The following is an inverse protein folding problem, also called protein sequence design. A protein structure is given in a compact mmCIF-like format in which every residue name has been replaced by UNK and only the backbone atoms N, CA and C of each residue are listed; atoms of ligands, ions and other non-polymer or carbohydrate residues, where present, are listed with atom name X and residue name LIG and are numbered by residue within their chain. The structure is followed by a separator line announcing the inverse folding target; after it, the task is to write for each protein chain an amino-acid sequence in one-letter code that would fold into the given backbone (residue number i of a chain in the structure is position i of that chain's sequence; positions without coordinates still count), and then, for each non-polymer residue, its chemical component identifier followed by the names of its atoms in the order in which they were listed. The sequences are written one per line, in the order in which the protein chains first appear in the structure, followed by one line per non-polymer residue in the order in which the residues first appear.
data_IF_552864311569
#
_entry.id   IF_552864311569
#
_cell.length_a   1.000
_cell.length_b   1.000
_cell.length_c   1.000
_cell.angle_alpha   90.00
_cell.angle_beta   90.00
_cell.angle_gamma   90.00
#
_symmetry.space_group_name_H-M   'P 1'
#
loop_
_entity.id
_entity.type
_entity.pdbx_description
1 polymer ?
#
# COMPACT_ATOMS: atom_id res chain seq x y z
N UNK A 1 5.90 26.21 -16.17
CA UNK A 1 5.53 25.08 -16.42
C UNK A 1 6.91 24.09 -17.09
N UNK A 2 7.63 24.09 -16.90
CA UNK A 2 8.71 23.19 -18.17
C UNK A 2 8.61 21.80 -18.05
N UNK A 3 7.84 21.41 -18.99
CA UNK A 3 8.05 19.90 -19.58
C UNK A 3 9.31 18.99 -19.47
N UNK A 4 9.53 18.44 -18.40
CA UNK A 4 10.91 17.85 -18.54
C UNK A 4 11.01 16.42 -19.64
N UNK A 5 11.83 16.77 -20.28
CA UNK A 5 12.22 15.76 -21.20
C UNK A 5 12.16 14.53 -21.56
N UNK A 6 11.53 13.80 -20.24
CA UNK A 6 11.26 12.49 -19.78
C UNK A 6 10.07 11.79 -19.39
N UNK A 7 8.99 12.71 -19.20
CA UNK A 7 7.83 12.29 -19.41
C UNK A 7 7.33 11.84 -20.37
N UNK A 8 6.78 10.74 -20.01
CA UNK A 8 5.90 9.23 -21.34
C UNK A 8 4.15 9.22 -20.30
N UNK A 9 3.66 8.62 -21.29
CA UNK A 9 1.94 8.43 -20.99
C UNK A 9 1.70 6.95 -21.03
N UNK A 10 1.54 6.63 -19.70
CA UNK A 10 0.65 5.65 -19.71
C UNK A 10 -0.88 5.21 -19.52
N UNK A 11 -1.67 4.64 -19.99
CA UNK A 11 -2.96 4.66 -20.06
C UNK A 11 -3.79 6.14 -19.64
N UNK A 12 -3.05 7.06 -20.58
CA UNK A 12 -3.59 8.71 -20.26
C UNK A 12 -3.10 8.97 -18.78
N UNK A 13 -2.18 8.54 -18.62
CA UNK A 13 -1.34 8.80 -17.33
C UNK A 13 -0.15 9.61 -17.46
N UNK A 14 0.09 11.05 -17.17
CA UNK A 14 1.58 11.39 -17.55
C UNK A 14 2.43 10.50 -16.13
N UNK A 15 3.43 10.18 -16.57
CA UNK A 15 4.78 9.32 -15.74
C UNK A 15 5.97 9.86 -16.55
N UNK A 16 6.95 9.57 -14.95
CA UNK A 16 8.50 10.13 -15.76
C UNK A 16 9.12 8.65 -15.08
N UNK A 17 10.47 8.93 -15.15
CA UNK A 17 11.23 8.12 -14.36
C UNK A 17 12.00 8.66 -13.20
N UNK A 18 11.92 8.30 -12.13
CA UNK A 18 12.61 9.25 -11.06
C UNK A 18 13.17 8.14 -9.69
N UNK A 19 14.22 8.83 -9.60
CA UNK A 19 15.06 8.34 -8.49
C UNK A 19 16.12 9.01 -7.75
N UNK A 20 15.57 9.45 -6.49
CA UNK A 20 16.31 9.89 -5.70
C UNK A 20 17.29 9.52 -5.03
N UNK A 21 18.01 8.29 -5.21
CA UNK A 21 18.98 7.93 -4.47
C UNK A 21 20.61 8.50 -5.26
N UNK A 22 21.00 8.59 -4.10
CA UNK A 22 22.44 9.48 -4.75
C UNK A 22 23.38 8.38 -5.77
N UNK A 23 23.11 7.44 -5.77
CA UNK A 23 23.94 6.48 -7.02
C UNK A 23 22.98 5.56 -7.80
N UNK A 24 21.56 5.75 -7.51
CA UNK A 24 20.63 4.74 -8.37
C UNK A 24 21.06 4.00 -7.05
N UNK A 25 19.25 3.33 -7.73
CA UNK A 25 19.02 1.56 -6.81
C UNK A 25 19.23 0.90 -7.94
N UNK A 26 20.52 -0.28 -8.18
CA UNK A 26 20.93 -0.76 -9.28
C UNK A 26 19.45 -1.87 -9.53
N UNK A 27 18.55 -2.30 -8.60
CA UNK A 27 17.88 -3.44 -8.56
C UNK A 27 16.29 -2.81 -9.92
N UNK A 28 16.68 -1.96 -9.54
CA UNK A 28 15.22 -1.52 -10.78
C UNK A 28 14.60 0.12 -10.92
N UNK A 29 13.60 0.32 -11.75
CA UNK A 29 13.51 1.71 -12.43
C UNK A 29 11.89 2.29 -11.36
N UNK A 30 11.95 3.36 -11.22
CA UNK A 30 10.84 4.03 -10.79
C UNK A 30 10.04 4.31 -11.80
N UNK A 31 8.65 4.22 -12.05
CA UNK A 31 7.66 5.07 -13.03
C UNK A 31 6.98 5.73 -11.58
N UNK A 32 7.27 7.25 -11.75
CA UNK A 32 6.46 8.22 -10.78
C UNK A 32 5.39 9.04 -11.77
N UNK A 33 4.25 8.98 -11.27
CA UNK A 33 3.10 9.60 -11.13
C UNK A 33 2.90 10.68 -10.24
N UNK A 34 2.83 12.04 -10.60
CA UNK A 34 2.61 12.94 -9.54
C UNK A 34 1.65 13.15 -9.28
N UNK A 35 0.31 12.99 -10.20
CA UNK A 35 -0.76 13.51 -10.17
C UNK A 35 -1.73 12.02 -10.89
N UNK A 36 -1.68 10.92 -10.74
CA UNK A 36 -2.63 10.41 -10.61
C UNK A 36 -3.80 10.38 -10.36
N UNK A 37 -4.69 10.40 -11.54
CA UNK A 37 -6.04 11.02 -11.59
C UNK A 37 -6.96 9.80 -12.32
N UNK A 38 -8.11 9.57 -11.04
CA UNK A 38 -9.41 8.79 -11.68
C UNK A 38 -10.58 9.06 -12.29
N UNK A 39 -11.13 10.21 -11.15
CA UNK A 39 -12.41 10.97 -11.45
C UNK A 39 -12.30 12.21 -10.82
N UNK A 40 -13.24 13.24 -10.74
CA UNK A 40 -13.46 14.10 -9.72
C UNK A 40 -13.95 13.56 -8.44
N UNK A 41 -14.39 12.52 -7.93
CA UNK A 41 -15.12 12.02 -6.70
C UNK A 41 -13.78 11.84 -5.98
N UNK A 42 -12.27 11.73 -6.44
CA UNK A 42 -11.60 11.10 -5.71
C UNK A 42 -10.05 12.34 -6.12
N UNK A 43 -9.62 12.51 -4.78
CA UNK A 43 -8.31 13.19 -5.05
C UNK A 43 -7.55 12.50 -5.93
N UNK A 44 -6.29 13.68 -6.62
CA UNK A 44 -5.33 12.78 -7.21
C UNK A 44 -4.29 12.45 -6.27
N UNK A 45 -3.51 11.69 -6.74
CA UNK A 45 -2.33 11.51 -5.68
C UNK A 45 -1.06 11.12 -6.26
N UNK A 46 0.15 10.75 -5.74
CA UNK A 46 1.49 10.74 -6.63
C UNK A 46 1.15 8.98 -6.13
N UNK A 47 2.13 8.08 -7.12
CA UNK A 47 2.04 6.95 -6.78
C UNK A 47 3.89 6.43 -7.76
N UNK A 48 4.34 5.88 -6.94
CA UNK A 48 5.51 5.33 -7.47
C UNK A 48 5.51 3.65 -7.62
N UNK A 49 6.26 3.50 -8.88
CA UNK A 49 5.92 2.46 -9.39
C UNK A 49 7.34 1.65 -9.42
N UNK A 50 8.27 0.72 -8.70
CA UNK A 50 9.24 0.26 -8.67
C UNK A 50 9.20 -1.16 -9.65
N UNK A 51 9.69 -1.24 -10.53
CA UNK A 51 10.07 -2.10 -11.74
C UNK A 51 11.50 -3.12 -11.43
N UNK A 52 11.44 -4.45 -11.52
CA UNK A 52 12.72 -5.09 -11.69
C UNK A 52 14.02 -4.19 -12.82
N UNK A 53 14.78 -4.00 -12.59
CA UNK A 53 15.76 -3.50 -13.68
C UNK A 53 15.97 -4.34 -14.94
N UNK A 54 15.60 -5.44 -14.78
CA UNK A 54 15.84 -6.66 -16.30
C UNK A 54 14.11 -6.69 -17.14
N UNK A 55 13.37 -6.00 -16.27
CA UNK A 55 11.64 -5.62 -16.73
C UNK A 55 11.38 -4.89 -18.29
N UNK A 56 12.96 -4.21 -18.45
CA UNK A 56 12.54 -4.22 -20.17
C UNK A 56 13.51 -4.53 -21.17
N UNK A 57 14.13 -5.32 -20.80
CA UNK A 57 14.71 -6.09 -21.35
C UNK A 57 14.91 -7.81 -21.66
N UNK A 58 13.81 -8.07 -20.60
CA UNK A 58 13.62 -9.49 -20.36
C UNK A 58 12.24 -9.63 -21.23
N UNK A 59 12.19 -10.17 -22.49
CA UNK A 59 11.64 -10.00 -23.35
C UNK A 59 10.55 -11.72 -23.40
N UNK A 60 11.17 -12.17 -22.18
CA UNK A 60 10.10 -13.32 -22.02
C UNK A 60 9.20 -12.95 -21.11
N UNK A 61 7.65 -13.93 -21.40
CA UNK A 61 6.35 -13.73 -20.59
C UNK A 61 6.58 -13.37 -19.17
N UNK A 62 7.49 -13.07 -18.14
CA UNK A 62 8.22 -13.06 -16.78
C UNK A 62 6.94 -12.06 -16.36
N UNK A 63 6.13 -12.55 -15.46
CA UNK A 63 4.86 -11.39 -14.71
C UNK A 63 5.56 -11.83 -13.11
N UNK A 64 5.34 -10.88 -12.52
CA UNK A 64 5.70 -10.51 -11.22
C UNK A 64 4.13 -10.18 -9.87
N UNK A 65 4.81 -10.98 -9.19
CA UNK A 65 3.97 -10.83 -7.39
C UNK A 65 4.00 -9.03 -7.83
N UNK A 66 3.26 -8.37 -6.95
CA UNK A 66 3.22 -6.77 -6.82
C UNK A 66 2.70 -6.82 -4.89
N UNK A 67 3.36 -5.74 -4.68
CA UNK A 67 3.03 -5.22 -3.18
C UNK A 67 3.00 -3.84 -3.44
N UNK A 68 1.63 -3.88 -2.54
CA UNK A 68 1.31 -2.44 -2.29
C UNK A 68 1.47 -2.16 -1.18
N UNK A 69 2.39 -1.08 -0.91
CA UNK A 69 2.46 -0.35 -0.33
C UNK A 69 2.04 1.05 0.09
N UNK A 70 1.46 0.83 1.69
CA UNK A 70 0.66 2.19 2.24
C UNK A 70 1.71 3.34 2.28
N UNK A 71 1.81 4.74 2.69
CA UNK A 71 2.93 5.65 2.91
C UNK A 71 4.19 5.91 1.95
N UNK A 72 3.20 5.43 0.38
CA UNK A 72 4.60 5.69 -0.55
C UNK A 72 5.70 6.71 -0.23
N UNK A 73 5.28 8.16 0.13
CA UNK A 73 6.38 9.16 0.54
C UNK A 73 7.72 8.36 1.49
N UNK A 74 7.05 7.34 2.27
CA UNK A 74 8.63 6.69 3.12
C UNK A 74 8.83 5.33 2.25
N UNK A 75 8.29 4.92 1.71
CA UNK A 75 8.60 3.57 1.10
C UNK A 75 9.80 3.38 0.61
N UNK A 76 10.24 4.58 -0.21
CA UNK A 76 12.07 4.45 -0.87
C UNK A 76 13.14 5.11 -0.58
N UNK A 77 12.52 6.53 -0.44
CA UNK A 77 13.13 7.62 0.11
C UNK A 77 12.85 8.37 1.42
N UNK A 78 13.35 9.26 1.99
CA UNK A 78 13.32 9.74 3.02
C UNK A 78 11.77 10.78 3.17
N UNK A 79 10.69 10.62 3.41
CA UNK A 79 9.55 11.38 3.73
C UNK A 79 8.27 10.67 4.90
N UNK A 80 8.84 9.87 5.20
CA UNK A 80 8.27 9.47 6.47
C UNK A 80 8.26 10.21 7.74
N UNK A 81 7.56 10.06 8.88
CA UNK A 81 7.48 10.99 10.41
C UNK A 81 9.62 10.70 10.89
N UNK A 82 9.91 11.72 10.87
CA UNK A 82 10.72 12.30 11.44
C UNK A 82 12.18 11.85 10.26
N UNK A 83 11.63 11.88 8.97
CA UNK A 83 12.28 11.90 8.08
C UNK A 83 13.20 10.99 8.20
N UNK A 84 12.06 9.59 7.67
CA UNK A 84 12.66 8.08 7.58
C UNK A 84 12.18 7.50 6.35
N UNK A 85 12.77 6.81 6.35
CA UNK A 85 12.38 5.72 5.02
C UNK A 85 12.59 3.99 5.32
N UNK A 86 11.82 3.36 5.31
CA UNK A 86 12.10 2.08 4.86
C UNK A 86 12.97 1.29 4.12
N UNK A 87 13.29 1.87 3.21
CA UNK A 87 14.37 1.91 2.33
C UNK A 87 14.11 0.96 1.41
N UNK A 88 12.80 0.42 0.91
CA UNK A 88 12.32 -1.08 0.38
C UNK A 88 12.98 -1.04 -0.79
N UNK A 89 13.21 -0.24 -1.16
CA UNK A 89 14.59 -0.23 -3.05
C UNK A 89 15.82 -1.05 -2.86
N UNK A 90 16.11 -0.22 -1.88
CA UNK A 90 17.94 -1.19 -0.99
C UNK A 90 18.19 -2.23 -0.51
N UNK A 91 16.69 -2.75 0.30
CA UNK A 91 16.40 -4.19 0.81
C UNK A 91 16.47 -5.39 -0.60
N UNK A 92 15.59 -4.55 -1.26
CA UNK A 92 15.34 -5.40 -2.58
C UNK A 92 16.62 -5.68 -3.32
N UNK A 93 17.46 -5.07 -3.38
CA UNK A 93 18.75 -4.98 -4.14
C UNK A 93 19.69 -6.53 -3.78
N UNK A 94 19.53 -5.70 -2.16
CA UNK A 94 19.90 -6.93 -1.43
C UNK A 94 19.41 -8.61 -1.61
N UNK A 95 18.14 -8.61 -1.73
CA UNK A 95 17.70 -9.69 -1.81
C UNK A 95 17.91 -10.01 -3.26
N UNK A 96 17.95 -9.54 -4.14
CA UNK A 96 17.89 -9.80 -5.51
C UNK A 96 19.73 -10.11 -6.20
N UNK A 97 20.37 -9.42 -5.13
CA UNK A 97 21.83 -9.89 -5.14
C UNK A 97 21.67 -11.48 -5.25
N UNK A 98 21.03 -11.91 -3.87
CA UNK A 98 21.05 -13.78 -3.66
C UNK A 98 20.60 -14.22 -4.24
N UNK A 99 19.14 -14.11 -4.64
CA UNK A 99 18.11 -14.78 -5.28
C UNK A 99 17.53 -13.61 -6.41
N UNK A 100 17.82 -14.13 -7.83
CA UNK A 100 17.46 -12.94 -8.65
C UNK A 100 15.78 -13.51 -8.99
N UNK A 101 15.01 -15.08 -8.40
CA UNK A 101 14.07 -15.18 -8.82
C UNK A 101 13.26 -14.44 -7.93
N UNK A 102 13.71 -13.66 -6.69
CA UNK A 102 12.59 -13.04 -6.16
C UNK A 102 12.16 -11.77 -6.25
N UNK A 103 11.94 -11.24 -7.89
CA UNK A 103 11.65 -9.80 -8.05
C UNK A 103 10.20 -9.73 -8.30
N UNK A 104 9.70 -8.37 -7.79
CA UNK A 104 8.48 -8.01 -7.39
C UNK A 104 8.51 -6.50 -8.17
N UNK A 105 7.00 -6.39 -8.10
CA UNK A 105 6.69 -4.85 -8.59
C UNK A 105 6.39 -4.07 -7.04
N UNK A 106 6.98 -3.18 -6.95
CA UNK A 106 6.42 -2.34 -5.37
C UNK A 106 5.68 -1.05 -6.21
N UNK A 107 4.33 -0.96 -5.69
CA UNK A 107 3.12 -0.14 -5.81
C UNK A 107 3.35 1.18 -4.32
N UNK A 108 4.00 1.95 -4.38
CA UNK A 108 4.01 2.94 -3.35
C UNK A 108 2.86 4.20 -3.71
N UNK A 109 2.16 3.93 -2.68
CA UNK A 109 0.85 4.88 -2.79
C UNK A 109 0.84 5.64 -1.83
N UNK A 110 0.81 7.13 -2.67
CA UNK A 110 0.84 8.21 -1.17
C UNK A 110 -0.50 8.51 -0.36
N UNK A 111 -0.37 8.53 0.76
CA UNK A 111 -2.03 9.19 1.22
C UNK A 111 -2.10 10.43 0.71
N UNK A 112 -3.81 10.68 0.65
CA UNK A 112 -3.74 12.51 0.21
C UNK A 112 -4.16 12.93 2.22
N UNK A 113 -4.74 12.18 2.56
CA UNK A 113 -5.10 12.02 4.21
C UNK A 113 -5.14 10.81 5.11
N UNK A 114 -3.61 10.94 5.38
CA UNK A 114 -3.37 9.80 5.89
C UNK A 114 -4.49 9.13 7.16
N UNK A 115 -4.48 10.11 7.85
CA UNK A 115 -5.60 9.87 9.09
C UNK A 115 -6.98 9.36 8.75
N UNK A 116 -7.75 10.45 7.49
CA UNK A 116 -8.86 9.83 6.92
C UNK A 116 -8.73 8.10 6.48
N UNK A 117 -7.63 8.42 5.26
CA UNK A 117 -7.85 7.22 5.02
C UNK A 117 -7.46 5.70 5.48
N UNK A 118 -6.82 5.97 6.21
CA UNK A 118 -6.51 4.85 6.76
C UNK A 118 -7.22 4.84 8.35
N UNK A 119 -7.85 4.74 8.64
CA UNK A 119 -8.85 4.43 9.91
C UNK A 119 -10.09 4.45 9.32
N UNK A 120 -11.40 3.75 10.36
CA UNK A 120 -12.15 3.27 9.50
C UNK A 120 -13.48 3.61 11.16
N UNK A 121 -12.88 4.12 11.85
CA UNK A 121 -13.71 5.06 12.40
C UNK A 121 -13.75 6.67 13.24
N UNK A 122 -14.50 7.37 13.34
CA UNK A 122 -13.99 8.71 13.69
C UNK A 122 -13.96 8.81 15.32
N UNK A 123 -12.60 8.88 15.55
CA UNK A 123 -11.87 9.02 16.70
C UNK A 123 -11.44 9.63 17.70
N UNK A 124 -11.49 11.06 16.71
CA UNK A 124 -11.29 12.62 17.32
C UNK A 124 -12.01 13.27 16.67
N UNK A 125 -12.32 14.14 17.61
CA UNK A 125 -13.49 15.70 17.20
C UNK A 125 -12.70 16.16 16.55
N UNK A 126 -13.23 16.64 15.08
CA UNK A 126 -12.67 18.10 14.66
C UNK A 126 -11.60 17.06 13.73
N UNK A 127 -10.77 15.95 13.27
CA UNK A 127 -10.07 15.63 12.56
C UNK A 127 -10.71 14.83 11.06
N UNK A 128 -10.04 14.73 10.70
CA UNK A 128 -10.97 13.92 9.28
C UNK A 128 -10.56 12.31 9.73
N UNK A 129 -11.06 11.53 10.02
CA UNK A 129 -11.59 9.99 9.82
C UNK A 129 -12.29 9.37 9.49
N UNK A 130 -11.91 7.64 9.40
CA UNK A 130 -12.87 6.60 9.11
C UNK A 130 -13.29 6.77 7.72
N UNK A 131 -12.18 7.01 7.01
CA UNK A 131 -12.36 6.93 5.23
C UNK A 131 -11.63 5.49 4.72
N UNK A 132 -11.28 4.73 5.59
CA UNK A 132 -10.84 3.56 4.67
C UNK A 132 -11.75 2.61 3.97
N UNK A 133 -12.65 2.83 3.71
CA UNK A 133 -13.76 2.25 2.86
C UNK A 133 -12.92 2.56 1.66
N UNK A 134 -13.88 4.07 1.40
CA UNK A 134 -13.24 5.20 0.57
C UNK A 134 -12.10 4.79 0.14
N UNK A 135 -11.14 4.71 0.63
CA UNK A 135 -9.77 4.70 0.32
C UNK A 135 -9.19 2.82 -0.37
N UNK A 136 -9.83 1.86 0.11
CA UNK A 136 -9.85 0.82 -0.17
C UNK A 136 -10.85 0.33 -1.65
N UNK A 137 -11.74 0.95 -1.61
CA UNK A 137 -12.67 1.02 -3.33
C UNK A 137 -12.17 1.64 -4.14
N UNK A 138 -11.07 3.07 -3.83
CA UNK A 138 -9.99 3.82 -4.58
C UNK A 138 -9.15 2.55 -5.30
N UNK A 139 -8.25 2.20 -4.33
CA UNK A 139 -6.95 1.00 -4.73
C UNK A 139 -7.60 -0.28 -5.72
N UNK A 140 -8.68 -1.01 -5.13
CA UNK A 140 -9.56 -1.74 -5.69
C UNK A 140 -9.86 -1.50 -7.12
N UNK A 141 -10.72 -0.85 -7.64
CA UNK A 141 -11.66 -0.14 -8.23
C UNK A 141 -10.45 0.56 -9.54
N UNK A 142 -9.53 1.20 -9.26
CA UNK A 142 -8.90 2.52 -9.97
C UNK A 142 -7.43 1.67 -9.71
N UNK A 143 -6.17 1.91 -8.63
CA UNK A 143 -5.06 1.66 -8.98
C UNK A 143 -4.92 0.47 -9.47
N UNK A 144 -5.48 -1.21 -8.37
CA UNK A 144 -5.15 -1.92 -8.79
C UNK A 144 -5.51 -2.77 -10.83
N UNK A 145 -6.22 -2.34 -10.89
CA UNK A 145 -6.82 -2.81 -12.54
C UNK A 145 -5.89 -1.34 -13.36
N UNK A 146 -5.39 -0.40 -13.14
CA UNK A 146 -4.73 0.02 -13.42
C UNK A 146 -3.20 -0.55 -14.03
N UNK A 147 -2.79 -1.23 -12.72
CA UNK A 147 -1.65 -1.81 -12.54
C UNK A 147 -1.54 -2.79 -13.14
N UNK A 148 -1.90 -4.01 -13.06
CA UNK A 148 -2.51 -4.77 -13.65
C UNK A 148 -2.45 -4.90 -15.29
N UNK A 149 -2.97 -4.05 -16.00
CA UNK A 149 -3.38 -3.42 -17.33
C UNK A 149 -1.88 -3.10 -17.56
N UNK A 150 -1.25 -1.66 -17.42
CA UNK A 150 -0.40 -1.67 -17.91
C UNK A 150 1.23 -2.39 -17.54
N UNK A 151 1.12 -3.01 -16.33
CA UNK A 151 2.52 -3.59 -15.72
C UNK A 151 2.11 -5.49 -16.06
N UNK A 152 3.74 -6.25 -15.85
CA UNK A 152 3.18 -7.48 -16.27
C UNK A 152 2.97 -7.98 -14.82
N UNK A 153 1.87 -8.11 -14.00
CA UNK A 153 1.74 -8.32 -12.76
C UNK A 153 1.30 -10.32 -12.56
N UNK A 154 1.96 -10.60 -11.92
CA UNK A 154 0.76 -12.35 -11.26
C UNK A 154 -0.35 -11.42 -10.63
N UNK A 155 -2.13 -11.21 -11.56
CA UNK A 155 -2.70 -10.42 -10.34
C UNK A 155 -3.55 -11.14 -9.88
N UNK A 156 -3.68 -12.36 -8.96
CA UNK A 156 -4.12 -13.24 -8.41
C UNK A 156 -3.94 -12.98 -7.15
N UNK A 157 -4.64 -13.17 -6.30
CA UNK A 157 -4.70 -12.85 -4.35
C UNK A 157 -3.46 -13.12 -4.25
N UNK A 158 -3.22 -14.46 -4.13
CA UNK A 158 -1.93 -14.75 -3.48
C UNK A 158 -0.67 -14.53 -3.82
N UNK A 159 -0.52 -13.37 -5.21
CA UNK A 159 0.77 -12.97 -5.12
C UNK A 159 0.58 -11.25 -5.11
N UNK A 160 -0.68 -11.34 -4.36
CA UNK A 160 -0.93 -9.46 -4.53
C UNK A 160 -0.73 -9.11 -2.73
N UNK A 161 -0.29 -8.77 -2.35
CA UNK A 161 0.74 -7.89 -0.75
C UNK A 161 -0.26 -6.64 -0.81
N UNK A 162 -0.41 -6.05 -0.14
CA UNK A 162 -0.70 -4.84 1.10
C UNK A 162 0.04 -4.46 2.00
N UNK A 163 0.98 -3.49 2.52
CA UNK A 163 1.60 -3.56 3.34
C UNK A 163 1.50 -1.76 4.00
N UNK A 164 2.01 -1.87 5.42
CA UNK A 164 2.17 -0.74 5.86
C UNK A 164 2.56 -0.55 7.48
N UNK A 165 2.71 0.47 7.92
CA UNK A 165 2.60 0.73 9.33
C UNK A 165 1.80 1.64 10.08
N UNK A 166 1.82 1.18 11.17
CA UNK A 166 0.94 2.09 12.44
C UNK A 166 -0.47 2.37 12.03
N UNK A 167 -1.52 3.59 11.47
CA UNK A 167 -2.65 3.53 10.23
C UNK A 167 -2.13 2.86 9.07
N UNK A 168 -1.08 2.72 8.33
CA UNK A 168 -0.94 2.32 7.45
C UNK A 168 -1.43 0.78 6.97
N UNK A 169 -0.46 0.11 8.27
CA UNK A 169 -1.05 -1.17 8.85
C UNK A 169 -1.49 -1.55 9.36
N UNK A 170 -2.78 -0.43 10.19
CA UNK A 170 -4.49 -0.92 10.26
C UNK A 170 -5.36 -0.85 8.89
N UNK A 171 -4.91 -0.17 8.04
CA UNK A 171 -5.45 0.17 6.68
C UNK A 171 -5.15 -1.14 5.69
N UNK A 172 -3.84 -1.34 5.97
CA UNK A 172 -3.69 -3.16 4.82
C UNK A 172 -4.29 -4.58 5.98
N UNK A 173 -4.67 -4.40 7.09
CA UNK A 173 -5.68 -5.53 7.31
C UNK A 173 -7.38 -4.88 7.11
N UNK A 174 -7.84 -3.69 7.11
CA UNK A 174 -8.95 -3.33 6.39
C UNK A 174 -8.74 -4.00 5.05
N UNK A 175 -8.01 -3.56 3.91
CA UNK A 175 -8.14 -4.14 3.02
C UNK A 175 -8.10 -5.55 2.19
N UNK A 176 -7.08 -6.46 3.16
CA UNK A 176 -7.20 -7.52 2.98
C UNK A 176 -8.55 -8.69 3.88
N UNK A 177 -9.07 -8.13 4.78
CA UNK A 177 -10.28 -8.40 4.98
C UNK A 177 -11.44 -7.86 4.15
N UNK A 178 -11.74 -6.97 3.55
CA UNK A 178 -12.77 -6.26 3.24
C UNK A 178 -12.93 -6.96 1.73
N UNK A 179 -11.15 -7.10 1.19
CA UNK A 179 -11.03 -7.87 -0.32
C UNK A 179 -10.28 -9.24 -0.46
N UNK A 180 -10.42 -10.42 0.25
CA UNK A 180 -9.38 -11.22 0.35
C UNK A 180 -9.19 -11.78 -1.06
N UNK A 181 -10.19 -11.80 -1.77
CA UNK A 181 -10.25 -12.52 -3.29
C UNK A 181 -9.21 -11.67 -4.23
N UNK A 182 -9.09 -10.34 -3.72
CA UNK A 182 -7.92 -9.35 -4.45
C UNK A 182 -6.69 -9.30 -3.92
N UNK A 183 -6.08 -8.85 -2.35
CA UNK A 183 -4.96 -9.07 -1.69
C UNK A 183 -5.22 -10.36 -1.07
N UNK A 184 -4.82 -11.11 -1.19
CA UNK A 184 -4.47 -12.49 -0.37
C UNK A 184 -3.34 -12.41 0.53
N UNK A 185 -2.69 -11.14 0.87
CA UNK A 185 -1.20 -11.27 1.95
C UNK A 185 -1.53 -9.79 2.65
N UNK A 186 -1.30 -9.40 3.75
CA UNK A 186 -1.10 -8.21 4.39
C UNK A 186 0.08 -8.42 5.40
N UNK A 187 0.69 -7.39 5.09
CA UNK A 187 1.66 -6.75 6.44
C UNK A 187 1.22 -5.62 7.05
N UNK A 188 0.68 -5.93 7.95
CA UNK A 188 0.37 -5.05 9.29
C UNK A 188 1.24 -4.71 10.03
N UNK A 189 2.31 -3.86 9.81
CA UNK A 189 3.45 -3.29 11.32
C UNK A 189 3.02 -2.62 11.74
N UNK A 190 2.68 -2.96 13.60
CA UNK A 190 2.16 -1.93 14.71
C UNK A 190 0.94 -1.51 14.41
N UNK A 191 0.03 -2.25 13.76
CA UNK A 191 -0.83 -1.64 13.18
C UNK A 191 -1.67 -0.82 14.77
N UNK A 192 -2.19 0.22 14.41
CA UNK A 192 -2.87 1.21 15.16
C UNK A 192 -4.11 0.55 15.37
N UNK A 193 -4.69 -0.92 16.01
CA UNK A 193 -5.50 -1.43 16.04
C UNK A 193 -7.09 -0.35 17.21
N UNK A 194 -5.89 0.49 17.95
CA UNK A 194 -6.45 1.29 19.46
C UNK A 194 -7.24 2.29 18.44
N UNK A 195 -6.89 2.40 17.05
CA UNK A 195 -7.52 3.58 16.87
C UNK A 195 -9.10 3.08 16.31
N UNK A 196 -10.09 3.53 17.28
CA UNK A 196 -11.54 3.14 17.29
C UNK A 196 -11.70 2.24 18.04
N UNK A 197 -10.88 1.15 18.85
CA UNK A 197 -11.42 1.04 20.25
C UNK A 197 -11.81 1.87 21.49
N UNK A 198 -11.75 2.91 21.49
CA UNK A 198 -11.72 4.12 22.52
C UNK A 198 -13.44 4.19 22.47
N UNK A 199 -14.29 4.56 21.65
CA UNK A 199 -15.65 4.59 21.37
C UNK A 199 -16.28 3.89 22.21
N UNK A 200 -16.03 2.57 22.45
CA UNK A 200 -16.84 1.89 23.49
C UNK A 200 -16.55 1.31 24.48
N UNK A 201 -15.67 1.97 24.82
CA UNK A 201 -15.51 1.77 26.27
C UNK A 201 -15.44 3.74 26.56
N UNK A 202 -16.10 3.81 27.74
CA UNK A 202 -16.37 5.25 28.52
C UNK A 202 -15.15 5.36 29.05
N UNK A 203 -15.01 6.98 28.76
CA UNK A 203 -13.61 7.85 29.40
C UNK A 203 -13.10 7.09 30.57
N UNK A 204 -12.25 5.99 30.96
CA UNK A 204 -11.62 5.97 31.85
C UNK A 204 -10.40 4.85 31.23
N UNK A 205 -9.23 5.42 31.58
CA UNK A 205 -8.22 4.88 31.34
C UNK A 205 -7.36 3.20 32.03
N UNK A 206 -8.64 2.90 32.51
CA UNK A 206 -8.68 1.36 33.02
C UNK A 206 -8.53 0.49 31.81
N UNK A 207 -9.50 0.98 31.13
CA UNK A 207 -9.51 -0.33 30.15
C UNK A 207 -8.78 -0.29 28.92
N UNK A 208 -7.10 0.01 28.55
CA UNK A 208 -6.00 0.17 27.87
C UNK A 208 -6.23 -1.79 27.67
N UNK A 209 -6.72 -2.62 28.49
CA UNK A 209 -6.67 -4.12 28.26
C UNK A 209 -7.84 -4.93 27.45
N UNK A 210 -9.13 -4.18 27.20
CA UNK A 210 -10.18 -5.01 26.17
C UNK A 210 -9.12 -6.03 24.68
N UNK A 211 -9.32 -7.28 24.58
CA UNK A 211 -8.79 -7.75 23.73
C UNK A 211 -9.29 -7.72 22.57
N UNK A 212 -8.41 -7.46 21.36
CA UNK A 212 -8.37 -7.45 19.95
C UNK A 212 -9.65 -8.68 19.65
N UNK A 213 -9.30 -9.93 20.29
CA UNK A 213 -10.34 -10.98 20.00
C UNK A 213 -11.78 -10.19 20.28
N UNK A 214 -12.30 -9.39 20.82
CA UNK A 214 -13.49 -9.29 21.23
C UNK A 214 -14.00 -8.02 20.43
N UNK A 215 -12.97 -6.91 19.79
CA UNK A 215 -13.55 -6.00 19.45
C UNK A 215 -14.31 -5.80 17.72
N UNK A 216 -15.15 -4.73 17.94
CA UNK A 216 -15.78 -4.92 16.92
C UNK A 216 -14.81 -4.60 15.51
N UNK A 217 -13.58 -4.46 15.57
CA UNK A 217 -12.75 -4.72 14.53
C UNK A 217 -12.86 -6.37 14.03
N UNK A 218 -12.34 -7.22 14.84
CA UNK A 218 -12.38 -8.41 14.79
C UNK A 218 -13.79 -9.47 14.46
N UNK A 219 -14.75 -9.10 15.14
CA UNK A 219 -15.72 -9.38 15.28
C UNK A 219 -16.25 -9.08 13.90
N UNK A 220 -16.45 -7.81 12.90
CA UNK A 220 -16.36 -7.66 11.75
C UNK A 220 -16.11 -8.53 10.20
N UNK A 221 -14.72 -8.95 10.59
CA UNK A 221 -14.23 -10.11 10.10
C UNK A 221 -14.00 -11.53 10.04
N UNK A 222 -14.82 -12.01 11.63
CA UNK A 222 -14.62 -13.40 11.59
C UNK A 222 -15.25 -14.17 11.00
N UNK A 223 -16.44 -14.08 10.28
CA UNK A 223 -16.67 -14.99 9.46
C UNK A 223 -15.60 -14.89 8.19
N UNK A 224 -14.78 -14.34 7.53
CA UNK A 224 -13.53 -13.86 6.68
C UNK A 224 -12.39 -14.76 7.33
N UNK A 225 -12.08 -14.48 8.70
CA UNK A 225 -11.02 -14.99 8.98
C UNK A 225 -11.20 -16.50 9.35
N UNK A 226 -12.43 -17.05 9.46
CA UNK A 226 -12.38 -18.57 9.19
C UNK A 226 -12.77 -18.99 7.92
N UNK A 227 -12.56 -18.70 6.75
CA UNK A 227 -12.97 -19.17 5.30
C UNK A 227 -12.26 -19.71 4.86
N UNK A 228 -12.06 -20.37 3.77
CA UNK A 228 -10.75 -21.11 3.03
C UNK A 228 -10.04 -19.55 1.75
N UNK A 229 -10.56 -19.10 2.33
CA UNK A 229 -10.12 -17.51 1.16
C UNK A 229 -9.26 -16.75 2.20
N UNK A 230 -9.49 -16.76 3.83
CA UNK A 230 -8.66 -15.41 4.57
C UNK A 230 -7.19 -15.37 4.04
N UNK A 231 -7.12 -14.29 4.04
CA UNK A 231 -5.59 -13.31 3.41
C UNK A 231 -4.58 -13.80 4.61
N UNK A 232 -3.26 -14.12 4.10
CA UNK A 232 -2.04 -14.67 5.16
C UNK A 232 -1.62 -13.00 5.77
N UNK A 233 -1.90 -13.03 7.17
CA UNK A 233 -1.74 -11.99 7.93
C UNK A 233 -0.38 -12.01 8.92
N UNK A 234 0.65 -11.34 8.18
CA UNK A 234 1.67 -10.82 8.93
C UNK A 234 1.49 -9.63 9.76
N UNK A 235 1.27 -9.72 11.01
CA UNK A 235 0.80 -8.73 12.23
C UNK A 235 2.68 -8.86 13.43
N UNK A 236 3.26 -7.58 13.83
CA UNK A 236 4.23 -7.32 14.53
C UNK A 236 3.44 -6.85 15.87
#
# INVERSE_FOLDING_TARGET
MTKNEHDFQIDGQTCHFHDESQNGISSGHFHTYDHFYVSEHYPSRKIHVFIPIDYLTNIQQKRYPVIYMNDGQATFWNGGLGNKSWNVGGILSKIYEKDPSKQVIVVAIHSVDRNREYTHVNWMWQQSFGGVHDYNDYIVNHIKPFIDRNYRTLSTSKDTVIAGSSHGGLASFHMALSHPTIFGIAICMSPSFWAGLDWLIGSSLTNLFCSLETSDLIQKYDHILRSNYAPLLYID
#
